data_IF_165467304583
#
_entry.id   IF_165467304583
#
_cell.length_a   1.000
_cell.length_b   1.000
_cell.length_c   1.000
_cell.angle_alpha   90.00
_cell.angle_beta   90.00
_cell.angle_gamma   90.00
#
_symmetry.space_group_name_H-M   'P 1'
#
loop_
_entity.id
_entity.type
_entity.pdbx_description
1 polymer ?
#
# COMPACT_ATOMS: atom_id res chain seq x y z
N UNK A 1 -47.08 -58.73 44.53
CA UNK A 1 -46.00 -58.58 43.95
C UNK A 1 -45.87 -58.01 42.91
N UNK A 2 -46.19 -56.73 42.28
CA UNK A 2 -46.50 -56.42 41.46
C UNK A 2 -45.54 -55.04 40.59
N UNK A 3 -44.89 -54.97 39.47
CA UNK A 3 -43.40 -54.29 39.25
C UNK A 3 -43.57 -52.82 38.62
N UNK A 4 -42.73 -52.18 40.03
CA UNK A 4 -43.20 -50.43 39.52
C UNK A 4 -42.28 -50.13 37.88
N UNK A 5 -43.29 -49.53 37.21
CA UNK A 5 -43.14 -48.58 36.16
C UNK A 5 -42.16 -47.16 36.89
N UNK A 6 -41.59 -47.22 35.83
CA UNK A 6 -40.31 -46.15 35.81
C UNK A 6 -40.74 -45.03 34.70
N UNK A 7 -41.16 -43.85 35.35
CA UNK A 7 -41.06 -42.61 34.36
C UNK A 7 -40.12 -42.17 34.09
N UNK A 8 -40.10 -42.72 32.52
CA UNK A 8 -38.76 -41.58 31.72
C UNK A 8 -39.13 -40.30 31.18
N UNK A 9 -38.42 -39.47 31.99
CA UNK A 9 -39.02 -37.93 31.91
C UNK A 9 -38.15 -37.07 30.14
N UNK A 10 -38.66 -37.18 29.21
CA UNK A 10 -38.25 -36.93 28.38
C UNK A 10 -37.59 -35.14 28.33
N UNK A 11 -36.62 -35.03 28.35
CA UNK A 11 -35.99 -33.39 28.41
C UNK A 11 -36.40 -33.15 26.79
N UNK A 12 -37.03 -32.11 26.29
CA UNK A 12 -37.31 -31.45 24.77
C UNK A 12 -35.61 -30.93 24.83
N UNK A 13 -35.24 -31.33 23.27
CA UNK A 13 -34.07 -30.89 22.65
C UNK A 13 -33.67 -28.78 22.40
N UNK A 14 -32.58 -28.88 23.32
CA UNK A 14 -32.36 -27.70 23.35
C UNK A 14 -32.13 -27.21 22.01
N UNK A 15 -32.67 -26.27 21.18
CA UNK A 15 -32.39 -25.78 19.81
C UNK A 15 -31.44 -24.71 20.11
N UNK A 16 -29.98 -25.03 20.15
CA UNK A 16 -29.25 -23.77 19.79
C UNK A 16 -29.14 -23.08 18.23
N UNK A 17 -30.16 -22.10 18.55
CA UNK A 17 -29.44 -21.37 17.31
C UNK A 17 -28.36 -20.53 17.48
N UNK A 18 -28.10 -21.11 16.00
CA UNK A 18 -26.83 -20.86 15.42
C UNK A 18 -27.11 -19.44 14.95
N UNK A 19 -27.30 -18.36 15.70
CA UNK A 19 -27.28 -16.90 14.70
C UNK A 19 -25.94 -17.14 13.62
N UNK A 20 -26.27 -16.97 12.59
CA UNK A 20 -25.69 -16.60 11.32
C UNK A 20 -25.22 -15.44 11.51
N UNK A 21 -23.89 -14.63 11.62
CA UNK A 21 -23.74 -13.26 12.01
C UNK A 21 -23.86 -12.80 10.21
N UNK A 22 -25.01 -11.68 10.14
CA UNK A 22 -25.15 -11.28 8.74
C UNK A 22 -23.49 -10.89 8.58
N UNK A 23 -23.04 -11.48 7.38
CA UNK A 23 -21.68 -10.52 6.76
C UNK A 23 -22.32 -8.64 6.30
N UNK A 24 -21.26 -8.00 7.20
CA UNK A 24 -21.45 -6.84 6.80
C UNK A 24 -21.20 -6.60 5.05
N UNK A 25 -21.92 -5.84 4.78
CA UNK A 25 -22.31 -5.95 3.06
C UNK A 25 -21.78 -4.09 2.74
N UNK A 26 -21.26 -3.53 2.03
CA UNK A 26 -20.28 -2.20 1.82
C UNK A 26 -21.81 -1.89 0.89
N UNK A 27 -22.60 -1.13 1.02
CA UNK A 27 -24.09 -0.21 0.61
C UNK A 27 -23.29 1.53 0.69
N UNK A 28 -24.39 2.53 0.12
CA UNK A 28 -24.10 3.45 0.29
C UNK A 28 -24.83 3.92 1.86
N UNK A 29 -25.63 2.98 2.60
CA UNK A 29 -26.23 2.91 3.64
C UNK A 29 -25.50 2.61 4.93
N UNK A 30 -25.10 1.71 4.47
CA UNK A 30 -23.75 0.81 5.44
C UNK A 30 -22.56 1.50 5.59
N UNK A 31 -21.68 2.25 4.92
CA UNK A 31 -20.18 2.62 4.82
C UNK A 31 -20.58 4.05 5.51
N UNK A 32 -19.93 3.73 6.78
CA UNK A 32 -19.63 5.03 8.01
C UNK A 32 -18.33 5.35 8.26
N UNK A 33 -17.42 5.68 7.68
CA UNK A 33 -16.09 5.49 7.83
C UNK A 33 -15.51 6.39 9.00
N UNK A 34 -15.22 5.71 10.37
CA UNK A 34 -14.70 7.00 11.36
C UNK A 34 -13.16 6.20 11.96
N UNK A 35 -12.50 6.78 11.72
CA UNK A 35 -11.22 6.88 12.92
C UNK A 35 -11.42 5.83 14.00
N UNK A 36 -11.45 4.74 14.48
CA UNK A 36 -11.29 3.87 15.52
C UNK A 36 -10.35 4.29 16.55
N UNK A 37 -8.95 4.43 15.86
CA UNK A 37 -7.43 4.70 16.64
C UNK A 37 -6.69 5.10 16.25
N UNK A 38 -5.53 6.09 16.68
CA UNK A 38 -4.78 6.45 15.96
C UNK A 38 -3.74 6.63 17.02
N UNK A 39 -2.28 6.21 16.34
CA UNK A 39 -1.26 6.13 16.81
C UNK A 39 0.21 6.85 15.94
N UNK A 40 0.80 7.24 17.15
CA UNK A 40 2.46 7.60 16.11
C UNK A 40 3.31 6.56 16.63
N UNK A 41 3.59 5.96 15.03
CA UNK A 41 4.53 5.06 14.99
C UNK A 41 5.97 5.36 15.12
N UNK A 42 6.56 6.89 14.31
CA UNK A 42 7.65 7.15 14.56
C UNK A 42 7.43 9.12 14.33
N UNK A 43 9.13 9.25 14.92
CA UNK A 43 8.67 10.91 15.66
C UNK A 43 10.17 11.54 14.57
N UNK A 44 10.53 12.23 13.83
CA UNK A 44 11.04 13.05 13.50
C UNK A 44 12.30 13.67 14.27
N UNK A 45 13.49 13.80 14.12
CA UNK A 45 14.17 15.28 15.00
C UNK A 45 14.40 14.71 16.17
N UNK A 46 14.35 13.40 16.75
CA UNK A 46 14.64 13.10 17.67
C UNK A 46 16.07 12.20 18.82
N UNK A 47 16.83 12.15 17.28
CA UNK A 47 18.09 11.90 17.36
C UNK A 47 18.73 10.51 18.05
N UNK A 48 17.96 10.01 18.32
CA UNK A 48 17.98 8.35 19.33
C UNK A 48 17.54 7.77 17.85
N UNK A 49 19.23 7.01 17.34
CA UNK A 49 19.35 6.16 16.70
C UNK A 49 19.55 6.49 15.61
N UNK A 50 20.19 7.47 15.31
CA UNK A 50 21.12 8.13 14.05
C UNK A 50 19.81 8.64 13.09
N UNK A 51 18.46 8.50 13.27
CA UNK A 51 17.85 8.77 11.78
C UNK A 51 17.12 10.68 11.97
N UNK A 52 17.13 11.24 11.29
CA UNK A 52 16.90 12.78 11.59
C UNK A 52 15.20 12.81 10.66
N UNK A 53 14.85 11.76 9.47
CA UNK A 53 13.88 11.97 9.39
C UNK A 53 12.80 10.59 9.15
N UNK A 54 11.75 10.15 9.40
CA UNK A 54 10.95 9.14 9.02
C UNK A 54 10.22 9.87 7.82
N UNK A 55 9.89 8.34 6.70
CA UNK A 55 8.90 9.06 5.34
C UNK A 55 8.72 7.69 4.87
N UNK A 56 8.15 7.93 3.71
CA UNK A 56 7.67 6.85 2.88
C UNK A 56 6.72 5.76 4.17
N UNK A 57 5.95 5.68 4.07
CA UNK A 57 5.46 4.95 4.95
C UNK A 57 4.70 3.90 4.41
N UNK A 58 4.70 2.29 5.19
CA UNK A 58 4.57 0.97 4.80
C UNK A 58 3.49 0.42 5.34
N UNK A 59 2.15 -0.33 5.39
CA UNK A 59 1.49 -1.56 5.69
C UNK A 59 1.17 -2.30 5.18
N UNK A 60 1.46 -3.39 5.82
CA UNK A 60 0.71 -4.70 5.43
C UNK A 60 0.06 -5.49 6.32
N UNK A 61 -0.58 -5.96 6.34
CA UNK A 61 -1.67 -6.61 7.26
C UNK A 61 -1.37 -8.68 6.71
N UNK A 62 -0.39 -9.27 7.68
CA UNK A 62 -0.01 -10.40 7.84
C UNK A 62 -0.96 -11.45 8.50
N UNK A 63 -1.04 -12.76 8.00
CA UNK A 63 -1.53 -13.31 8.30
C UNK A 63 -2.01 -13.89 9.71
N UNK A 64 -3.44 -14.13 10.15
CA UNK A 64 -3.56 -14.56 11.93
C UNK A 64 -3.70 -12.75 12.69
N UNK A 65 -3.84 -12.05 11.73
CA UNK A 65 -4.39 -10.09 11.75
C UNK A 65 -3.07 -9.59 12.33
N UNK A 66 -1.98 -10.01 12.73
CA UNK A 66 -0.48 -8.75 12.94
C UNK A 66 -0.44 -7.92 11.69
N UNK A 67 -0.05 -6.73 11.74
CA UNK A 67 0.59 -5.93 11.03
C UNK A 67 1.95 -5.44 11.34
N UNK A 68 2.48 -5.17 10.14
CA UNK A 68 4.18 -4.83 9.41
C UNK A 68 3.63 -3.35 9.56
N UNK A 69 4.21 -2.27 10.25
CA UNK A 69 4.84 -1.27 9.12
C UNK A 69 6.22 -1.11 9.14
N UNK A 70 6.44 -0.57 8.02
CA UNK A 70 8.22 -0.21 7.74
C UNK A 70 7.95 1.12 7.04
N UNK A 71 9.37 2.15 7.00
CA UNK A 71 9.38 3.49 6.73
C UNK A 71 11.15 3.62 6.34
N UNK A 72 11.01 4.96 5.35
CA UNK A 72 12.63 5.09 5.60
C UNK A 72 13.10 6.04 6.68
N UNK A 73 13.86 5.68 7.04
CA UNK A 73 14.97 6.04 8.29
C UNK A 73 16.03 6.97 7.54
N UNK A 74 15.77 8.35 7.00
CA UNK A 74 16.92 9.35 6.48
C UNK A 74 17.57 9.83 7.83
N UNK A 75 19.00 9.32 7.80
CA UNK A 75 20.15 9.53 8.55
C UNK A 75 20.16 11.06 9.03
N UNK A 76 20.64 11.67 7.74
CA UNK A 76 20.88 12.80 7.57
C UNK A 76 20.46 14.36 7.72
N UNK A 77 18.93 14.08 6.85
CA UNK A 77 18.29 15.36 6.64
C UNK A 77 16.84 14.35 6.20
N UNK A 78 15.97 15.53 5.72
CA UNK A 78 14.61 14.58 4.90
C UNK A 78 14.77 14.82 3.50
N UNK A 79 16.05 15.09 2.72
CA UNK A 79 16.10 15.11 1.32
C UNK A 79 16.23 13.34 0.68
N UNK A 80 15.83 13.55 -0.12
CA UNK A 80 15.81 11.92 -1.24
C UNK A 80 16.94 11.48 -0.91
N UNK A 81 17.89 12.51 -1.21
CA UNK A 81 19.09 11.47 -1.22
C UNK A 81 20.18 11.59 0.03
N UNK A 82 20.79 10.25 -0.01
CA UNK A 82 21.83 10.17 1.44
C UNK A 82 21.47 8.63 2.15
N UNK A 83 22.09 8.67 3.00
CA UNK A 83 22.14 7.27 3.87
C UNK A 83 20.85 7.72 4.62
N UNK A 84 20.61 6.00 4.44
CA UNK A 84 18.80 5.45 4.61
C UNK A 84 18.73 4.26 5.24
N UNK A 85 17.70 3.83 6.08
CA UNK A 85 17.49 2.46 6.64
C UNK A 85 16.07 2.45 6.12
N UNK A 86 15.86 0.74 6.54
CA UNK A 86 14.53 0.42 6.29
C UNK A 86 14.42 -0.06 7.79
N UNK A 87 13.24 0.67 8.40
CA UNK A 87 12.88 0.69 9.46
C UNK A 87 11.75 0.13 9.57
N UNK A 88 11.45 -1.26 10.13
CA UNK A 88 9.86 -2.03 10.54
C UNK A 88 9.50 -1.87 11.70
N UNK A 89 8.15 -1.77 11.96
CA UNK A 89 7.68 -2.08 13.49
C UNK A 89 6.42 -3.30 13.41
N UNK A 90 6.30 -4.36 14.40
CA UNK A 90 5.64 -5.11 13.99
C UNK A 90 4.33 -4.66 15.09
N UNK A 91 3.14 -5.31 14.62
CA UNK A 91 1.91 -5.14 15.78
C UNK A 91 1.21 -6.89 15.83
N UNK A 92 1.06 -7.29 16.81
CA UNK A 92 0.54 -8.67 16.86
C UNK A 92 -0.81 -9.02 17.18
N UNK A 93 -1.51 -7.41 17.41
CA UNK A 93 -3.13 -7.47 17.98
C UNK A 93 -3.60 -6.65 16.76
N UNK A 94 -3.24 -6.60 15.83
CA UNK A 94 -4.29 -5.60 14.70
C UNK A 94 -3.75 -4.05 14.90
N UNK A 95 -2.68 -4.06 15.57
CA UNK A 95 -2.19 -2.13 15.34
C UNK A 95 -2.78 -1.69 17.04
N UNK A 96 -3.10 -2.45 18.32
CA UNK A 96 -3.19 -2.05 19.46
C UNK A 96 -2.03 -1.70 20.25
N UNK A 97 -0.85 -2.37 20.18
CA UNK A 97 0.40 -2.53 20.37
C UNK A 97 1.21 -2.57 19.47
N UNK A 98 2.52 -2.04 20.02
CA UNK A 98 3.79 -1.81 18.70
C UNK A 98 4.88 -2.66 19.28
N UNK A 99 5.84 -3.26 19.02
CA UNK A 99 7.12 -3.50 19.04
C UNK A 99 7.90 -2.34 18.51
N UNK A 100 9.14 -2.87 19.06
CA UNK A 100 10.50 -1.88 19.54
C UNK A 100 10.57 -1.30 17.80
N UNK A 101 11.19 -0.23 17.00
CA UNK A 101 11.63 0.26 15.63
C UNK A 101 13.13 -1.32 15.47
N UNK A 102 12.80 -2.22 14.42
CA UNK A 102 14.04 -3.19 13.99
C UNK A 102 14.48 -2.29 12.71
N UNK A 103 15.42 -2.79 11.95
CA UNK A 103 16.31 -2.48 10.62
C UNK A 103 16.03 -3.70 9.74
N UNK A 104 15.47 -3.40 8.83
CA UNK A 104 15.11 -4.78 7.97
C UNK A 104 16.40 -4.31 6.96
N UNK A 105 16.68 -3.38 6.44
CA UNK A 105 17.91 -2.81 5.76
C UNK A 105 18.96 -1.67 5.92
N UNK A 106 19.75 -1.58 6.25
CA UNK A 106 21.12 -0.47 6.55
C UNK A 106 22.11 -0.21 5.29
N UNK A 107 22.23 0.79 4.59
CA UNK A 107 23.14 0.94 3.67
C UNK A 107 24.43 2.06 4.15
N UNK A 108 24.63 1.78 5.40
CA UNK A 108 25.62 2.42 6.39
C UNK A 108 25.79 4.28 6.26
N UNK A 109 26.84 4.98 5.95
CA UNK A 109 26.74 6.34 5.91
C UNK A 109 27.09 6.64 4.94
N UNK A 110 27.40 6.33 3.85
CA UNK A 110 28.08 6.61 2.29
C UNK A 110 26.22 6.71 1.39
N UNK A 111 26.58 6.97 0.17
CA UNK A 111 26.14 6.93 -1.03
C UNK A 111 24.39 7.98 -1.16
N UNK A 112 23.83 7.68 -1.76
CA UNK A 112 22.42 7.43 -2.07
C UNK A 112 21.83 7.12 -1.33
N UNK A 113 21.92 5.93 -0.40
CA UNK A 113 21.12 5.13 0.55
C UNK A 113 19.87 4.37 -0.62
N UNK A 114 18.94 3.76 0.35
CA UNK A 114 18.06 2.58 0.12
C UNK A 114 16.89 3.79 -0.32
N UNK A 115 16.08 3.68 -0.92
CA UNK A 115 14.78 3.85 -1.32
C UNK A 115 13.20 2.96 -1.36
N UNK A 116 12.46 3.45 0.48
CA UNK A 116 12.26 1.98 0.35
C UNK A 116 10.57 2.29 -0.93
N UNK A 117 10.04 0.91 -1.20
CA UNK A 117 9.56 0.64 -2.47
C UNK A 117 8.08 -0.09 -1.38
N UNK A 118 8.16 -1.11 -2.20
CA UNK A 118 6.63 -1.78 -1.49
C UNK A 118 6.73 -3.06 -1.06
N UNK A 119 5.84 -3.51 0.01
CA UNK A 119 5.22 -4.56 0.45
C UNK A 119 4.44 -5.13 -0.39
N UNK A 120 4.40 -6.74 -0.40
CA UNK A 120 3.47 -7.77 -0.45
C UNK A 120 3.74 -8.84 0.16
N UNK A 121 2.28 -9.11 1.22
CA UNK A 121 1.92 -10.25 1.66
C UNK A 121 1.46 -12.14 0.51
N UNK A 122 2.40 -12.50 0.32
CA UNK A 122 2.35 -13.61 -0.79
C UNK A 122 2.08 -15.04 -0.52
N UNK A 123 0.90 -15.19 0.37
CA UNK A 123 0.42 -16.72 1.32
C UNK A 123 1.47 -16.03 2.51
N UNK A 124 2.27 -16.82 3.39
CA UNK A 124 2.60 -16.39 4.58
C UNK A 124 3.62 -15.81 4.77
N UNK A 125 4.20 -15.89 3.50
CA UNK A 125 5.55 -14.91 2.81
C UNK A 125 5.50 -13.05 2.94
N UNK A 126 6.13 -12.41 3.28
CA UNK A 126 5.97 -10.99 3.45
C UNK A 126 7.52 -10.61 2.36
N UNK A 127 7.23 -10.21 1.08
CA UNK A 127 8.46 -9.79 0.00
C UNK A 127 8.21 -7.69 0.52
N UNK A 128 9.69 -7.74 0.45
CA UNK A 128 9.62 -6.15 0.83
C UNK A 128 10.73 -5.71 -0.68
N UNK A 129 10.23 -4.65 -1.66
CA UNK A 129 10.75 -4.42 -2.93
C UNK A 129 11.36 -3.07 -2.36
N UNK A 130 12.72 -2.63 -2.76
CA UNK A 130 13.14 -1.47 -2.54
C UNK A 130 14.35 -1.21 -3.52
N UNK A 131 14.78 0.11 -3.97
CA UNK A 131 15.60 0.33 -5.01
C UNK A 131 17.20 0.84 -4.33
N UNK A 132 17.94 1.01 -4.61
CA UNK A 132 18.90 1.22 -4.15
C UNK A 132 20.23 1.99 -5.25
N UNK A 133 20.78 2.98 -5.19
CA UNK A 133 21.56 4.10 -5.76
C UNK A 133 20.67 4.74 -6.97
N UNK A 134 19.38 4.98 -6.40
CA UNK A 134 18.26 5.24 -7.36
C UNK A 134 18.33 6.94 -8.28
N UNK A 135 19.51 7.83 -7.45
CA UNK A 135 19.39 9.09 -8.11
C UNK A 135 20.92 9.23 -8.74
N UNK A 136 21.17 9.38 -9.83
CA UNK A 136 22.39 9.84 -10.17
C UNK A 136 22.46 11.59 -9.83
N UNK A 137 23.73 11.51 -10.44
CA UNK A 137 25.13 11.19 -10.18
C UNK A 137 25.69 11.13 -8.77
N UNK A 138 25.13 10.07 -8.38
CA UNK A 138 25.43 9.81 -6.72
C UNK A 138 27.08 8.72 -6.59
N UNK A 139 27.73 9.03 -6.33
CA UNK A 139 28.99 8.13 -5.75
C UNK A 139 28.40 6.64 -5.25
N UNK A 140 27.62 6.07 -5.72
CA UNK A 140 26.90 5.18 -4.82
C UNK A 140 27.19 3.37 -5.46
N UNK A 141 27.29 3.41 -6.66
CA UNK A 141 27.21 1.99 -7.59
C UNK A 141 26.47 2.53 -8.56
N UNK A 142 26.03 1.40 -9.36
CA UNK A 142 24.73 1.25 -10.18
C UNK A 142 23.33 1.07 -9.56
N UNK A 143 22.73 1.61 -9.99
CA UNK A 143 21.24 1.49 -9.70
C UNK A 143 20.86 0.33 -9.40
N UNK A 144 19.94 -0.56 -8.56
CA UNK A 144 20.01 -1.64 -8.74
C UNK A 144 18.45 -1.78 -7.78
N UNK A 145 17.67 -2.94 -7.79
CA UNK A 145 15.74 -2.76 -7.55
C UNK A 145 16.63 -4.27 -6.55
N UNK A 146 15.98 -4.27 -5.89
CA UNK A 146 16.53 -5.58 -4.58
C UNK A 146 15.39 -5.93 -3.80
N UNK A 147 15.19 -7.47 -3.33
CA UNK A 147 14.05 -7.92 -2.53
C UNK A 147 14.20 -8.66 -1.62
N UNK A 148 13.89 -8.31 -0.53
CA UNK A 148 13.73 -9.17 0.98
C UNK A 148 12.32 -10.11 0.69
N UNK A 149 13.02 -11.22 1.56
CA UNK A 149 12.04 -11.82 1.94
C UNK A 149 12.07 -12.16 3.89
N UNK A 150 10.83 -12.25 3.97
CA UNK A 150 10.47 -12.63 5.31
C UNK A 150 9.47 -14.15 5.51
N UNK A 151 9.64 -14.96 6.20
CA UNK A 151 8.56 -15.81 6.78
C UNK A 151 8.43 -15.89 8.19
N UNK A 152 8.53 -14.90 9.01
CA UNK A 152 8.48 -14.54 10.21
C UNK A 152 6.98 -13.07 10.49
N UNK A 153 6.79 -12.54 8.94
CA UNK A 153 5.68 -11.47 8.86
C UNK A 153 6.80 -10.31 9.55
N UNK A 154 7.76 -10.45 8.81
CA UNK A 154 8.78 -9.10 8.77
C UNK A 154 9.60 -9.04 9.62
N UNK A 155 9.69 -10.07 10.80
CA UNK A 155 10.50 -9.82 12.33
C UNK A 155 11.59 -10.32 11.54
N UNK A 156 12.36 -11.46 10.51
CA UNK A 156 14.12 -10.98 10.14
C UNK A 156 13.37 -11.38 8.89
N UNK A 157 14.56 -11.36 7.89
CA UNK A 157 14.79 -11.01 6.72
C UNK A 157 15.87 -11.96 5.95
N UNK A 158 16.04 -12.34 5.18
CA UNK A 158 16.75 -13.19 4.53
C UNK A 158 17.34 -11.78 3.32
N UNK A 159 18.51 -12.99 2.76
CA UNK A 159 19.84 -12.01 2.03
C UNK A 159 18.94 -11.42 0.87
N UNK A 160 19.83 -10.07 0.36
CA UNK A 160 18.45 -9.40 -0.89
C UNK A 160 18.90 -10.43 -1.97
N UNK A 161 17.91 -10.31 -2.30
CA UNK A 161 17.78 -10.73 -3.96
C UNK A 161 18.05 -9.37 -5.07
N UNK A 162 18.76 -9.63 -5.60
CA UNK A 162 19.16 -8.80 -7.07
C UNK A 162 18.27 -8.84 -7.92
N UNK A 163 17.44 -7.74 -8.29
CA UNK A 163 16.76 -8.25 -9.81
C UNK A 163 16.92 -7.13 -10.99
N UNK A 164 18.40 -6.52 -11.09
CA UNK A 164 18.53 -5.47 -12.19
C UNK A 164 18.47 -5.76 -13.22
N UNK A 165 19.21 -8.04 -13.34
CA UNK A 165 19.11 -8.19 -14.47
C UNK A 165 17.89 -8.19 -14.97
N UNK A 166 16.88 -8.72 -14.32
CA UNK A 166 15.38 -9.08 -15.00
C UNK A 166 14.91 -7.57 -15.54
N UNK A 167 15.42 -6.28 -14.88
CA UNK A 167 14.74 -5.21 -15.36
C UNK A 167 15.82 -4.38 -16.47
N UNK A 168 16.99 -5.03 -16.86
CA UNK A 168 17.97 -4.73 -18.23
C UNK A 168 18.74 -3.76 -17.50
N UNK A 169 19.14 -3.84 -16.57
CA UNK A 169 19.86 -2.51 -15.93
C UNK A 169 19.46 -1.24 -15.44
N UNK A 170 18.25 -1.30 -16.13
CA UNK A 170 17.42 0.15 -15.78
C UNK A 170 16.56 0.13 -14.66
N UNK A 171 16.79 1.48 -13.73
CA UNK A 171 15.92 2.29 -12.65
C UNK A 171 14.42 1.77 -12.69
N UNK A 172 14.35 0.72 -11.56
CA UNK A 172 13.14 0.41 -11.27
C UNK A 172 12.60 0.60 -9.33
N UNK A 173 11.91 1.85 -9.52
CA UNK A 173 11.57 2.23 -8.33
C UNK A 173 10.51 1.70 -7.64
N UNK A 174 10.24 0.76 -6.53
CA UNK A 174 8.72 0.15 -6.63
C UNK A 174 7.86 0.47 -5.47
N UNK A 175 6.54 1.29 -6.58
CA UNK A 175 5.93 2.00 -5.35
C UNK A 175 6.07 3.10 -5.62
N UNK A 176 6.11 4.04 -4.42
CA UNK A 176 5.77 3.25 -3.14
C UNK A 176 4.31 2.63 -2.82
N UNK A 177 4.40 2.06 -1.99
CA UNK A 177 3.11 1.16 -1.27
C UNK A 177 3.03 -0.24 -1.08
N UNK A 178 1.72 -1.07 -1.99
CA UNK A 178 1.83 -2.34 -1.94
C UNK A 178 1.95 -2.95 -3.15
N UNK A 179 2.16 -4.01 -3.48
CA UNK A 179 2.13 -4.98 -4.40
C UNK A 179 1.22 -5.95 -4.14
N UNK A 180 0.42 -7.18 -4.68
CA UNK A 180 -0.48 -7.52 -4.91
C UNK A 180 -0.61 -9.05 -5.05
N UNK A 181 -0.50 -9.86 -4.35
CA UNK A 181 -1.03 -11.27 -4.82
C UNK A 181 -2.42 -11.72 -5.40
N UNK A 182 -2.45 -11.86 -6.60
CA UNK A 182 -3.60 -12.07 -7.76
C UNK A 182 -4.58 -13.06 -6.82
N UNK A 183 -5.94 -13.07 -6.58
CA UNK A 183 -6.86 -13.83 -6.17
C UNK A 183 -8.18 -14.55 -7.05
N UNK A 184 -7.86 -13.78 -8.27
CA UNK A 184 -8.45 -14.11 -9.76
C UNK A 184 -8.21 -14.35 -10.25
N UNK A 185 -8.90 -14.82 -11.86
CA UNK A 185 -8.35 -15.04 -12.76
C UNK A 185 -8.32 -13.67 -13.15
N UNK A 186 -7.43 -13.80 -14.90
CA UNK A 186 -6.17 -14.42 -15.26
C UNK A 186 -5.56 -14.68 -14.21
N UNK A 187 -4.65 -15.38 -14.06
CA UNK A 187 -3.32 -15.42 -13.62
C UNK A 187 -3.28 -15.37 -11.67
N UNK A 188 -4.40 -15.97 -11.43
CA UNK A 188 -4.31 -16.42 -10.10
C UNK A 188 -3.17 -16.87 -9.16
N UNK A 189 -2.74 -15.84 -8.17
CA UNK A 189 -1.81 -16.25 -7.37
C UNK A 189 -0.46 -15.85 -7.54
N UNK A 190 -0.39 -15.02 -8.99
CA UNK A 190 0.51 -13.74 -9.69
C UNK A 190 0.79 -12.71 -8.81
N UNK A 191 2.24 -12.57 -8.64
CA UNK A 191 2.64 -11.30 -7.84
C UNK A 191 2.50 -10.52 -8.67
N UNK A 192 2.53 -9.58 -8.40
CA UNK A 192 2.31 -8.11 -9.24
C UNK A 192 2.59 -6.32 -8.08
N UNK A 193 4.08 -6.08 -8.86
CA UNK A 193 4.60 -4.72 -8.42
C UNK A 193 4.07 -3.91 -9.44
N UNK A 194 4.00 -2.47 -8.87
CA UNK A 194 4.41 -1.51 -10.03
C UNK A 194 5.52 -0.70 -9.34
N UNK A 195 5.97 -0.12 -10.31
CA UNK A 195 7.31 1.04 -9.81
C UNK A 195 7.81 1.69 -10.89
N UNK A 196 8.26 2.77 -10.81
CA UNK A 196 8.81 4.03 -11.67
C UNK A 196 10.10 3.99 -12.31
N UNK A 197 10.39 4.59 -13.12
CA UNK A 197 11.90 4.58 -13.54
C UNK A 197 12.56 6.14 -12.78
N UNK A 198 13.53 6.92 -12.87
CA UNK A 198 14.07 7.68 -12.57
C UNK A 198 12.68 8.97 -13.10
N UNK A 199 12.93 9.93 -12.05
CA UNK A 199 12.48 11.18 -12.15
C UNK A 199 12.17 11.80 -13.46
N UNK A 200 13.24 11.27 -14.02
CA UNK A 200 13.07 11.78 -15.84
C UNK A 200 12.76 11.18 -16.99
N UNK A 201 11.99 10.13 -16.66
CA UNK A 201 11.68 9.52 -18.12
C UNK A 201 10.97 8.36 -18.51
N UNK A 202 11.10 7.86 -17.64
CA UNK A 202 10.37 5.95 -18.09
C UNK A 202 9.05 5.41 -17.76
N UNK A 203 8.49 6.43 -17.02
CA UNK A 203 7.25 5.99 -16.66
C UNK A 203 6.92 4.86 -15.81
N UNK A 204 5.71 4.32 -15.80
CA UNK A 204 5.79 3.01 -14.79
C UNK A 204 5.78 1.87 -15.69
N UNK A 205 6.34 0.72 -15.14
CA UNK A 205 6.10 -0.57 -15.39
C UNK A 205 5.82 -1.23 -13.93
N UNK A 206 5.11 -2.60 -14.42
CA UNK A 206 4.53 -3.93 -13.75
C UNK A 206 5.70 -4.96 -14.07
N UNK A 207 5.96 -5.31 -12.64
CA UNK A 207 6.76 -6.24 -12.25
C UNK A 207 6.30 -7.83 -11.74
N UNK A 208 6.17 -8.31 -12.52
CA UNK A 208 5.51 -9.76 -12.38
C UNK A 208 6.34 -10.88 -12.18
N UNK A 209 5.25 -12.02 -10.79
CA UNK A 209 6.40 -13.27 -11.08
C UNK A 209 4.75 -14.29 -10.46
N UNK A 210 4.57 -15.33 -11.15
CA UNK A 210 3.43 -16.87 -11.27
C UNK A 210 4.59 -17.86 -10.57
N UNK A 211 5.48 -17.75 -9.94
CA UNK A 211 5.91 -18.48 -9.48
C UNK A 211 6.28 -18.26 -7.20
N UNK A 212 5.37 -17.56 -7.13
CA UNK A 212 5.66 -17.00 -5.35
C UNK A 212 6.84 -15.88 -5.43
N UNK A 213 7.23 -15.40 -6.30
CA UNK A 213 8.55 -14.41 -6.54
C UNK A 213 9.97 -14.83 -6.54
N UNK A 214 10.04 -16.26 -7.26
CA UNK A 214 11.13 -17.13 -7.06
C UNK A 214 11.97 -16.50 -8.35
N UNK A 215 11.20 -16.22 -9.60
CA UNK A 215 11.58 -15.40 -10.77
C UNK A 215 10.51 -14.79 -10.97
N UNK A 216 11.21 -13.41 -11.93
CA UNK A 216 10.34 -12.30 -11.76
C UNK A 216 10.94 -11.39 -13.63
N UNK A 217 9.64 -11.42 -14.39
CA UNK A 217 9.54 -10.56 -15.42
C UNK A 217 8.60 -9.05 -15.58
N UNK A 218 9.32 -8.11 -16.22
CA UNK A 218 8.50 -7.22 -16.76
C UNK A 218 7.56 -7.66 -17.08
N UNK A 219 6.02 -7.14 -16.90
CA UNK A 219 5.05 -6.67 -17.34
C UNK A 219 4.26 -5.52 -18.31
N UNK A 220 3.10 -5.28 -18.17
CA UNK A 220 2.54 -3.26 -18.79
C UNK A 220 3.37 -2.71 -18.54
N UNK A 221 3.84 -1.59 -19.48
CA UNK A 221 4.26 0.09 -19.07
C UNK A 221 3.59 1.19 -19.44
N UNK A 222 3.54 2.24 -18.89
CA UNK A 222 3.05 3.27 -19.51
C UNK A 222 4.25 4.39 -19.77
N UNK A 223 4.89 3.94 -20.40
CA UNK A 223 5.61 6.09 -20.80
C UNK A 223 5.38 7.21 -20.94
N UNK A 224 5.74 7.77 -20.95
CA UNK A 224 5.40 9.54 -21.10
C UNK A 224 4.15 9.81 -21.57
N UNK A 225 3.24 10.58 -21.79
CA UNK A 225 2.07 11.36 -22.13
C UNK A 225 2.51 12.36 -22.91
N UNK A 226 1.99 12.36 -23.71
CA UNK A 226 0.94 12.17 -24.87
C UNK A 226 1.75 10.62 -25.65
N UNK A 227 0.80 9.90 -25.11
CA UNK A 227 0.87 8.12 -25.98
C UNK A 227 0.80 8.38 -27.11
N UNK A 228 1.53 7.64 -28.02
CA UNK A 228 1.89 7.67 -29.50
C UNK A 228 2.77 8.59 -30.21
N UNK A 229 3.04 9.91 -29.43
CA UNK A 229 3.54 10.92 -30.35
C UNK A 229 5.05 10.75 -29.77
N UNK A 230 5.76 11.57 -30.29
CA UNK A 230 7.19 11.60 -30.38
C UNK A 230 7.48 12.57 -28.74
N UNK A 231 8.64 11.97 -28.23
CA UNK A 231 8.78 12.42 -26.48
C UNK A 231 8.86 14.20 -27.23
N UNK A 232 8.78 14.87 -26.15
CA UNK A 232 8.85 15.96 -25.90
C UNK A 232 9.75 16.90 -24.12
N UNK A 233 10.70 17.48 -23.80
CA UNK A 233 11.15 17.76 -22.48
C UNK A 233 10.10 18.21 -21.63
N UNK A 234 8.90 18.30 -22.17
CA UNK A 234 7.53 18.90 -21.20
C UNK A 234 6.47 17.64 -21.04
N UNK A 235 7.00 16.45 -21.70
CA UNK A 235 5.47 15.60 -21.70
C UNK A 235 5.51 14.54 -20.06
N UNK A 236 4.55 14.81 -19.76
CA UNK A 236 4.17 14.24 -18.47
C UNK A 236 5.16 12.92 -18.49
N UNK A 237 5.44 12.44 -17.45
CA UNK A 237 6.20 10.91 -17.15
C UNK A 237 4.99 10.08 -16.02
N UNK A 238 4.22 9.93 -16.26
CA UNK A 238 3.69 8.39 -14.74
C UNK A 238 4.63 8.55 -13.80
N UNK A 239 4.47 8.79 -12.73
CA UNK A 239 5.13 8.32 -11.69
C UNK A 239 4.71 7.33 -10.52
N UNK A 240 5.62 7.05 -9.42
CA UNK A 240 5.04 6.44 -8.27
C UNK A 240 3.80 5.74 -8.31
N UNK A 241 3.52 4.64 -8.62
CA UNK A 241 2.37 3.85 -8.47
C UNK A 241 2.34 2.56 -7.39
N UNK A 242 0.46 2.55 -7.81
CA UNK A 242 0.36 1.36 -6.79
C UNK A 242 -0.80 0.09 -7.25
N UNK A 243 -0.59 -1.18 -7.40
CA UNK A 243 -1.67 -2.04 -8.16
C UNK A 243 -2.48 -2.20 -7.06
N UNK A 244 -3.74 -2.37 -7.58
CA UNK A 244 -4.87 -3.42 -6.41
C UNK A 244 -5.72 -4.15 -7.38
N UNK A 245 -6.35 -5.58 -6.85
CA UNK A 245 -7.26 -6.02 -8.19
C UNK A 245 -8.40 -6.09 -7.76
N UNK A 246 -9.19 -5.90 -8.94
CA UNK A 246 -10.39 -5.48 -8.92
C UNK A 246 -11.67 -6.92 -8.76
N UNK A 247 -13.02 -6.95 -8.67
CA UNK A 247 -13.70 -8.30 -8.35
C UNK A 247 -13.33 -8.85 -9.84
N UNK A 248 -13.44 -8.37 -10.98
CA UNK A 248 -13.54 -9.03 -12.39
C UNK A 248 -12.42 -9.49 -12.47
N UNK A 249 -11.36 -9.28 -11.78
CA UNK A 249 -10.15 -9.88 -11.78
C UNK A 249 -8.92 -9.16 -12.72
N UNK A 250 -9.64 -7.80 -12.88
CA UNK A 250 -8.60 -7.39 -13.29
C UNK A 250 -7.49 -6.63 -12.70
N UNK A 251 -6.32 -5.85 -13.05
CA UNK A 251 -5.70 -4.71 -12.38
C UNK A 251 -5.76 -3.29 -12.55
N UNK A 252 -6.33 -2.65 -11.42
CA UNK A 252 -6.23 -1.18 -11.73
C UNK A 252 -4.66 -0.54 -10.83
N UNK A 253 -4.19 0.40 -11.42
CA UNK A 253 -3.31 1.36 -10.90
C UNK A 253 -3.35 2.25 -10.93
N UNK A 254 -2.91 2.78 -9.61
CA UNK A 254 -3.48 4.17 -9.16
C UNK A 254 -1.85 5.29 -9.39
N UNK A 255 -1.63 5.52 -9.97
CA UNK A 255 -0.57 6.53 -10.20
C UNK A 255 -0.66 8.21 -10.10
N UNK A 256 0.65 8.58 -9.34
CA UNK A 256 0.99 9.90 -9.30
C UNK A 256 1.06 10.71 -10.82
N UNK A 257 -0.06 11.78 -10.85
CA UNK A 257 0.26 12.90 -11.97
C UNK A 257 1.00 13.72 -11.69
N UNK A 258 2.54 13.32 -11.51
CA UNK A 258 3.50 14.33 -11.15
C UNK A 258 3.76 15.87 -11.92
N UNK A 259 3.04 16.32 -12.86
CA UNK A 259 3.02 17.57 -13.92
C UNK A 259 1.58 17.91 -13.75
N UNK A 260 0.66 17.25 -12.96
CA UNK A 260 -0.57 17.86 -12.96
C UNK A 260 -1.20 18.18 -14.65
N UNK A 261 -1.12 16.74 -15.08
CA UNK A 261 -1.61 17.05 -16.74
C UNK A 261 -2.83 16.45 -16.57
N UNK A 262 -3.15 17.71 -17.20
CA UNK A 262 -5.01 17.89 -17.46
C UNK A 262 -6.36 17.70 -16.21
N UNK A 263 -5.56 17.88 -14.73
CA UNK A 263 -5.76 18.20 -13.66
C UNK A 263 -5.01 17.77 -12.76
N UNK A 264 -5.23 19.13 -11.74
CA UNK A 264 -4.63 18.40 -10.20
C UNK A 264 -5.30 17.42 -9.44
N UNK A 265 -5.25 16.17 -10.21
CA UNK A 265 -6.12 15.03 -9.63
C UNK A 265 -5.10 13.43 -9.91
N UNK A 266 -5.34 12.61 -9.37
CA UNK A 266 -4.86 11.13 -9.51
C UNK A 266 -5.27 10.55 -11.12
N UNK A 267 -4.43 10.13 -11.85
CA UNK A 267 -4.27 9.14 -12.23
C UNK A 267 -4.81 7.89 -12.27
N UNK A 268 -5.28 7.06 -12.93
CA UNK A 268 -5.42 5.72 -12.73
C UNK A 268 -5.58 5.12 -14.65
N UNK A 269 -4.67 3.31 -14.37
CA UNK A 269 -4.60 2.56 -15.65
C UNK A 269 -4.91 1.49 -15.14
N UNK A 270 -5.52 0.74 -16.46
CA UNK A 270 -6.09 -0.96 -16.26
C UNK A 270 -5.53 -1.52 -16.68
N UNK A 271 -5.01 -2.81 -16.34
CA UNK A 271 -4.74 -3.85 -17.27
C UNK A 271 -5.85 -5.22 -17.02
N UNK A 272 -6.53 -6.07 -18.07
CA UNK A 272 -7.46 -6.93 -18.02
C UNK A 272 -6.69 -8.25 -18.34
N UNK A 273 -5.62 -8.47 -18.21
CA UNK A 273 -4.48 -9.94 -18.67
C UNK A 273 -3.82 -9.94 -17.63
N UNK A 274 -3.98 -9.25 -16.86
CA UNK A 274 -3.17 -9.85 -15.47
C UNK A 274 -1.87 -8.76 -15.62
N UNK A 275 -1.55 -7.83 -16.17
CA UNK A 275 -0.56 -6.67 -15.63
C UNK A 275 0.63 -7.56 -16.91
N UNK A 276 -0.28 -7.73 -17.90
CA UNK A 276 0.49 -8.02 -19.68
C UNK A 276 0.70 -7.02 -19.90
N UNK A 277 -0.27 -6.21 -19.88
CA UNK A 277 -0.59 -4.89 -21.00
C UNK A 277 -0.78 -3.42 -19.95
N UNK A 278 -0.29 -2.44 -20.11
CA UNK A 278 -1.22 -0.95 -19.41
C UNK A 278 -1.41 0.05 -20.90
N UNK A 279 -2.77 -0.55 -21.46
CA UNK A 279 -3.11 -0.19 -22.79
C UNK A 279 -3.13 1.47 -22.56
N UNK A 280 -2.95 2.33 -22.96
CA UNK A 280 -2.97 3.52 -22.99
C UNK A 280 -4.09 4.18 -23.30
N UNK A 281 -4.95 3.76 -23.49
CA UNK A 281 -6.66 3.96 -24.02
C UNK A 281 -7.55 3.46 -22.42
N UNK A 282 -6.55 2.78 -21.53
CA UNK A 282 -7.30 2.67 -20.25
C UNK A 282 -7.03 3.41 -19.41
N UNK A 283 -6.25 4.48 -19.56
CA UNK A 283 -5.54 6.02 -18.79
C UNK A 283 -6.79 6.51 -18.66
N UNK A 284 -7.14 6.56 -17.33
CA UNK A 284 -8.34 7.67 -17.13
C UNK A 284 -7.62 8.39 -15.79
N UNK A 285 -7.82 10.02 -15.46
CA UNK A 285 -7.79 11.05 -14.89
C UNK A 285 -9.29 11.32 -13.92
N UNK A 286 -8.70 11.41 -12.72
CA UNK A 286 -9.94 11.34 -11.63
C UNK A 286 -9.86 13.01 -10.93
N UNK A 287 -11.04 13.81 -11.42
CA UNK A 287 -10.85 14.97 -11.06
C UNK A 287 -11.61 14.99 -9.59
N UNK A 288 -12.32 14.34 -9.19
CA UNK A 288 -12.58 13.58 -7.92
C UNK A 288 -11.22 13.79 -7.05
N UNK A 289 -10.31 12.92 -7.25
CA UNK A 289 -9.46 12.63 -6.38
C UNK A 289 -7.97 14.11 -6.61
N UNK A 290 -9.10 15.30 -5.81
CA UNK A 290 -7.41 15.85 -5.69
C UNK A 290 -6.19 15.90 -5.25
N UNK A 291 -5.23 15.81 -5.69
CA UNK A 291 -3.51 15.29 -5.63
C UNK A 291 -3.18 16.66 -5.94
N UNK A 292 -1.85 16.80 -4.80
CA UNK A 292 -0.61 17.57 -4.67
C UNK A 292 0.04 17.00 -5.08
N UNK A 293 0.12 15.93 -6.53
CA UNK A 293 1.63 14.95 -7.14
C UNK A 293 2.32 14.65 -5.65
N UNK A 294 1.41 12.96 -4.99
CA UNK A 294 2.18 12.73 -4.15
C UNK A 294 2.07 11.17 -4.15
N UNK A 295 2.58 10.50 -3.66
CA UNK A 295 1.94 9.19 -3.57
C UNK A 295 1.36 8.62 -2.28
N UNK A 296 0.34 7.59 -2.89
CA UNK A 296 -1.11 7.61 -2.24
C UNK A 296 -1.62 6.46 -2.37
N UNK A 297 -2.16 5.97 -0.99
CA UNK A 297 -2.77 4.52 -0.74
C UNK A 297 -4.08 4.15 -1.84
N UNK A 298 -3.99 2.81 -2.46
CA UNK A 298 -5.18 2.46 -3.24
C UNK A 298 -5.40 0.76 -2.41
N UNK A 299 -6.57 0.52 -2.45
CA UNK A 299 -6.90 -0.52 -2.17
C UNK A 299 -8.19 -0.97 -2.46
N UNK A 300 -8.48 -2.66 -3.09
CA UNK A 300 -9.54 -2.97 -2.88
C UNK A 300 -9.90 -4.00 -1.84
N UNK A 301 -10.91 -3.57 -0.87
CA UNK A 301 -11.07 -4.52 0.46
C UNK A 301 -12.93 -4.35 0.16
N UNK A 302 -13.34 -5.55 1.30
CA UNK A 302 -14.85 -4.74 1.55
C UNK A 302 -15.83 -5.04 0.69
N UNK A 303 -15.74 -5.28 -1.21
CA UNK A 303 -16.39 -4.81 -1.95
C UNK A 303 -16.31 -2.78 -2.33
N UNK A 304 -15.21 -2.53 -1.83
CA UNK A 304 -15.20 -1.40 -1.85
C UNK A 304 -13.38 -1.26 -2.86
N UNK A 305 -13.05 0.04 -3.82
CA UNK A 305 -12.19 0.66 -3.83
C UNK A 305 -12.14 1.76 -2.61
N UNK A 306 -11.01 2.07 -2.21
CA UNK A 306 -10.52 2.64 -1.09
C UNK A 306 -9.09 3.66 -1.97
N UNK A 307 -9.49 5.08 -1.34
CA UNK A 307 -8.04 5.49 -1.81
C UNK A 307 -7.63 6.97 -0.87
N UNK A 308 -6.39 7.06 -0.16
CA UNK A 308 -6.07 8.03 0.91
C UNK A 308 -5.21 8.75 0.24
N UNK A 309 -5.36 10.06 0.23
CA UNK A 309 -4.11 10.75 -0.11
C UNK A 309 -4.28 11.95 0.68
N UNK A 310 -3.37 13.68 0.56
CA UNK A 310 -3.53 14.84 1.10
C UNK A 310 -5.07 15.46 -0.24
N UNK A 311 -5.61 15.75 0.20
CA UNK A 311 -6.87 15.48 -0.47
C UNK A 311 -6.82 17.31 -1.07
N UNK A 312 -5.96 17.97 -1.56
CA UNK A 312 -5.28 19.35 -2.07
C UNK A 312 -5.16 19.15 -3.49
N UNK A 313 -4.97 20.43 -4.00
CA UNK A 313 -4.66 20.60 -5.70
C UNK A 313 -3.01 20.95 -5.58
N UNK A 314 -2.33 21.63 -4.41
CA UNK A 314 -0.91 21.51 -4.25
C UNK A 314 -0.58 21.57 -3.11
N UNK A 315 -1.15 21.70 -2.15
CA UNK A 315 -0.33 21.52 -0.92
C UNK A 315 -0.35 20.05 -0.30
N UNK A 316 0.43 19.72 0.53
CA UNK A 316 0.42 18.33 1.14
C UNK A 316 -0.37 18.61 2.63
N UNK A 317 -1.72 18.98 2.64
CA UNK A 317 -2.70 18.70 3.64
C UNK A 317 -3.59 18.13 3.39
N UNK A 318 -4.20 18.04 4.19
CA UNK A 318 -5.83 17.88 4.32
C UNK A 318 -5.89 16.06 3.90
N UNK A 319 -5.18 15.16 4.80
CA UNK A 319 -5.45 13.84 4.87
C UNK A 319 -6.52 13.12 4.28
N UNK A 320 -7.04 12.19 3.28
CA UNK A 320 -8.54 11.99 3.19
C UNK A 320 -8.74 10.27 2.72
N UNK A 321 -9.37 9.50 3.31
CA UNK A 321 -9.76 8.63 2.89
C UNK A 321 -11.13 8.93 2.42
N UNK A 322 -10.94 7.99 0.99
CA UNK A 322 -12.34 8.64 0.03
C UNK A 322 -12.73 6.89 -0.48
N UNK A 323 -13.54 6.39 -0.88
CA UNK A 323 -14.00 5.72 -1.65
C UNK A 323 -15.23 5.21 -2.79
N UNK A 324 -15.27 4.18 -3.12
CA UNK A 324 -16.18 3.79 -4.81
C UNK A 324 -16.72 2.47 -4.42
N UNK A 325 -17.67 2.54 -4.79
CA UNK A 325 -18.86 1.06 -5.32
C UNK A 325 -19.04 0.57 -6.05
N UNK A 326 -17.86 1.30 -7.00
CA UNK A 326 -17.97 1.07 -8.54
C UNK A 326 -16.95 0.96 -9.29
N UNK A 327 -15.65 -0.28 -8.43
CA UNK A 327 -14.70 0.18 -8.65
C UNK A 327 -13.57 1.14 -9.49
N UNK A 328 -14.25 1.92 -8.57
CA UNK A 328 -13.37 3.42 -8.96
C UNK A 328 -13.83 4.17 -10.00
N UNK A 329 -14.74 4.06 -10.98
CA UNK A 329 -14.89 4.89 -11.78
C UNK A 329 -16.11 5.84 -10.97
N UNK A 330 -16.66 5.93 -10.16
CA UNK A 330 -16.64 6.97 -9.11
C UNK A 330 -16.95 7.50 -7.71
N UNK A 331 -16.60 8.68 -7.07
CA UNK A 331 -16.15 8.40 -6.06
C UNK A 331 -17.09 8.85 -4.88
N UNK A 332 -17.43 8.80 -3.79
CA UNK A 332 -17.75 9.21 -2.38
C UNK A 332 -18.07 10.50 -2.73
N UNK A 333 -19.01 11.17 -2.56
CA UNK A 333 -19.03 12.72 -2.61
C UNK A 333 -18.33 13.31 -1.26
N UNK A 334 -18.54 12.39 -0.14
CA UNK A 334 -18.03 12.76 1.45
C UNK A 334 -16.86 11.89 1.66
N UNK A 335 -15.75 12.23 1.86
CA UNK A 335 -14.40 11.67 1.98
C UNK A 335 -14.23 11.72 3.64
N UNK A 336 -13.61 10.31 4.39
CA UNK A 336 -13.51 10.63 5.66
C UNK A 336 -11.92 11.47 5.52
N UNK A 337 -12.12 13.20 6.09
CA UNK A 337 -10.94 13.53 6.61
C UNK A 337 -10.19 12.94 8.17
N UNK A 338 -9.09 12.05 7.64
CA UNK A 338 -8.26 11.71 8.77
C UNK A 338 -7.43 12.05 9.73
N UNK A 339 -6.95 13.69 8.89
CA UNK A 339 -6.02 14.76 9.36
C UNK A 339 -6.28 15.86 8.52
N UNK A 340 -6.64 17.22 9.11
CA UNK A 340 -6.82 18.42 8.51
C UNK A 340 -5.28 19.25 7.96
N UNK A 341 -4.33 19.03 8.76
CA UNK A 341 -2.76 19.97 9.37
C UNK A 341 -2.13 19.08 7.76
N UNK A 342 -0.38 19.68 7.57
CA UNK A 342 0.09 18.96 6.81
C UNK A 342 0.18 17.35 6.78
N UNK A 343 0.44 16.25 5.46
CA UNK A 343 0.31 15.18 5.60
C UNK A 343 1.08 15.18 4.05
N UNK A 344 1.83 13.75 4.32
CA UNK A 344 2.11 13.54 2.70
C UNK A 344 2.08 12.10 2.44
N UNK A 345 2.53 11.40 1.85
CA UNK A 345 2.63 9.69 1.36
C UNK A 345 1.82 9.11 2.18
N UNK A 346 1.08 8.20 1.58
CA UNK A 346 0.21 7.56 2.92
C UNK A 346 0.00 5.44 2.05
N UNK A 347 -0.31 4.80 3.13
CA UNK A 347 -0.56 3.38 1.97
C UNK A 347 -1.55 3.21 2.96
N UNK A 348 -2.25 2.08 2.56
CA UNK A 348 -3.32 1.16 3.06
C UNK A 348 -3.41 -0.31 2.65
N UNK A 349 -3.63 -0.72 4.15
CA UNK A 349 -3.63 -2.68 3.92
C UNK A 349 -5.37 -2.67 4.58
N UNK A 350 -5.86 -3.69 4.72
CA UNK A 350 -6.93 -4.09 5.35
C UNK A 350 -6.81 -5.37 5.64
N UNK A 351 -7.08 -6.41 7.06
CA UNK A 351 -6.99 -7.28 7.36
C UNK A 351 -7.28 -8.90 6.64
N UNK A 352 -6.80 -9.85 6.14
CA UNK A 352 -7.56 -10.67 5.24
C UNK A 352 -8.69 -11.06 5.03
N UNK A 353 -9.67 -11.41 4.06
CA UNK A 353 -11.13 -11.41 4.43
C UNK A 353 -11.30 -13.18 4.99
N UNK A 354 -11.81 -13.06 5.96
CA UNK A 354 -12.67 -14.44 6.81
C UNK A 354 -11.89 -14.28 8.32
N UNK A 355 -11.05 -13.21 8.45
CA UNK A 355 -10.34 -12.98 10.00
C UNK A 355 -11.41 -12.17 10.74
N UNK A 356 -12.07 -11.93 10.62
CA UNK A 356 -13.24 -10.48 10.66
C UNK A 356 -14.50 -11.30 11.51
N UNK A 357 -14.85 -11.57 13.12
CA UNK A 357 -16.09 -11.41 13.89
C UNK A 357 -16.69 -10.47 13.76
N UNK A 358 -15.70 -9.28 13.81
CA UNK A 358 -15.87 -7.85 14.13
C UNK A 358 -16.14 -6.57 12.31
N UNK A 359 -16.59 -5.26 12.89
CA UNK A 359 -16.65 -4.36 11.75
C UNK A 359 -15.14 -4.33 10.79
N UNK A 360 -15.76 -3.75 9.56
CA UNK A 360 -14.69 -4.04 8.53
C UNK A 360 -13.81 -3.13 8.74
N UNK A 361 -12.24 -3.33 8.77
CA UNK A 361 -11.53 -2.36 9.25
C UNK A 361 -10.76 -2.29 8.19
N UNK A 362 -9.84 -0.89 8.24
CA UNK A 362 -9.11 -0.50 7.15
C UNK A 362 -7.78 0.09 7.81
N UNK A 363 -6.56 -0.45 7.69
CA UNK A 363 -5.30 0.52 8.93
C UNK A 363 -4.88 1.50 7.27
N UNK A 364 -4.37 2.79 7.77
CA UNK A 364 -4.29 3.39 7.11
C UNK A 364 -2.52 4.51 7.65
N UNK A 365 -1.51 3.98 7.24
CA UNK A 365 -0.46 4.66 7.53
C UNK A 365 0.00 5.97 6.47
N UNK A 366 0.42 7.01 7.43
CA UNK A 366 0.89 8.03 6.44
C UNK A 366 1.98 9.18 7.16
N UNK A 367 2.46 10.13 6.53
CA UNK A 367 3.25 10.83 7.09
C UNK A 367 2.10 12.03 7.56
N UNK A 368 2.79 12.67 8.76
CA UNK A 368 1.59 13.52 9.69
C UNK A 368 2.65 14.97 10.38
N UNK A 369 2.22 15.81 10.56
CA UNK A 369 2.85 17.14 10.98
C UNK A 369 1.67 17.78 11.14
N UNK A 370 2.48 19.23 12.38
CA UNK A 370 1.96 20.25 12.50
C UNK A 370 2.00 21.48 11.56
N UNK A 371 3.38 21.40 11.30
CA UNK A 371 3.88 22.14 10.61
C UNK A 371 4.45 21.91 9.36
N UNK A 372 5.08 20.74 9.20
CA UNK A 372 5.81 19.82 8.15
C UNK A 372 4.76 18.45 7.73
N UNK A 373 4.67 17.81 6.99
CA UNK A 373 4.12 16.19 6.53
C UNK A 373 5.06 15.36 7.20
N UNK A 374 6.21 15.80 7.26
CA UNK A 374 7.40 15.04 7.30
C UNK A 374 7.78 14.63 9.02
N UNK A 375 7.13 15.51 10.06
CA UNK A 375 7.30 15.37 11.42
C UNK A 375 6.93 13.97 12.50
N UNK A 376 6.20 13.35 11.60
CA UNK A 376 5.90 11.74 11.95
C UNK A 376 5.61 10.84 10.97
N UNK A 377 5.42 9.57 11.51
CA UNK A 377 4.49 8.58 10.47
C UNK A 377 3.11 8.30 11.90
N UNK A 378 2.15 8.31 11.46
CA UNK A 378 1.08 7.79 11.93
C UNK A 378 0.49 6.56 11.18
N UNK A 379 -0.47 5.93 11.99
CA UNK A 379 -0.81 5.03 11.81
C UNK A 379 -2.52 5.67 12.09
N UNK A 380 -3.77 5.24 11.49
CA UNK A 380 -5.05 5.51 11.77
C UNK A 380 -5.68 3.94 11.54
N UNK A 381 -6.36 3.27 12.46
CA UNK A 381 -7.34 2.11 12.39
C UNK A 381 -8.30 3.10 11.79
N UNK A 382 -9.58 2.38 10.98
CA UNK A 382 -10.81 3.01 10.58
C UNK A 382 -11.58 2.19 10.33
N UNK A 383 -12.46 2.23 10.67
CA UNK A 383 -13.78 1.11 11.01
C UNK A 383 -14.76 1.55 9.96
N UNK A 384 -15.09 0.89 8.75
CA UNK A 384 -15.82 0.99 7.85
C UNK A 384 -17.07 1.20 7.68
N UNK A 385 -17.85 0.13 8.51
CA UNK A 385 -19.10 0.17 9.30
C UNK A 385 -19.65 1.44 10.59
N UNK A 386 -18.94 2.54 11.20
CA UNK A 386 -19.23 3.26 11.95
C UNK A 386 -19.43 2.76 13.40
N UNK A 387 -19.87 2.66 14.07
CA UNK A 387 -20.02 2.19 15.80
C UNK A 387 -21.07 0.86 15.69
N UNK A 388 -19.91 -0.13 15.96
CA UNK A 388 -20.49 -1.41 16.45
C UNK A 388 -21.83 -1.59 17.21
#
# INVERSE_FOLDING_TARGET
>A
MGPARALRALLPPLLLAIGAASRWVATPDTVRPRVVREQVLWVSGQGRGGVHTFRVPLVAATPGGALLACAEGRKRSAADVGAKIIACRHSPDGGATWGPTEVAADDGWGGDGLNLGALAVAGPEVLLLFARCAHPPQACGPPSTLLLRSRDGGRSWGPPQNLSDVLGGEVFAPGPGSGIQKQRAPFRGRLVFCGHGTLERDGVTLLLSDDGGRRWRRGGGLPAIPFGAPRHPRDFTPDECQPYELPDGSIAVSIRNQDSYRCRCRMLARSWDGGETLPPAAVTFQPALLDPAVAAGALASHGLVLFSNPAHESERVNLTLRWSFDNGTTWWGRGLRVWAGPSGYSALAAPPPGEQGHAPLVYLIYEKGRSLSTESVSLATISLAGDP
#
